data_IF_860893116073
#
_entry.id   IF_860893116073
#
_cell.length_a   1.000
_cell.length_b   1.000
_cell.length_c   1.000
_cell.angle_alpha   90.00
_cell.angle_beta   90.00
_cell.angle_gamma   90.00
#
_symmetry.space_group_name_H-M   'P 1'
#
loop_
_entity.id
_entity.type
_entity.pdbx_description
1 polymer ?
#
# COMPACT_ATOMS: atom_id res chain seq x y z
N UNK A 1 33.69 18.92 -2.42
CA UNK A 1 31.46 19.68 -2.01
C UNK A 1 31.23 20.48 -3.00
N UNK A 2 30.87 19.80 -4.06
CA UNK A 2 29.84 20.88 -4.98
C UNK A 2 28.51 21.00 -4.70
N UNK A 3 28.40 22.06 -4.72
CA UNK A 3 26.20 22.12 -4.21
C UNK A 3 25.22 22.47 -5.56
N UNK A 4 24.90 21.51 -5.82
CA UNK A 4 23.89 21.45 -7.25
C UNK A 4 22.99 22.66 -7.24
N UNK A 5 22.53 23.39 -7.45
CA UNK A 5 22.33 24.69 -7.55
C UNK A 5 20.71 24.18 -7.92
N UNK A 6 19.40 23.96 -7.69
CA UNK A 6 18.35 23.72 -8.74
C UNK A 6 17.94 24.97 -9.28
N UNK A 7 17.63 24.81 -10.04
CA UNK A 7 16.84 25.59 -10.81
C UNK A 7 15.58 26.08 -10.72
N UNK A 8 14.85 27.30 -10.31
CA UNK A 8 13.60 27.31 -10.55
C UNK A 8 13.08 27.26 -11.69
N UNK A 9 11.40 26.73 -11.36
CA UNK A 9 10.34 26.18 -12.40
C UNK A 9 9.90 27.26 -12.45
N UNK A 10 9.69 28.24 -13.46
CA UNK A 10 9.16 29.41 -14.15
C UNK A 10 7.84 28.51 -14.53
N UNK A 11 6.78 28.30 -13.64
CA UNK A 11 5.38 28.19 -13.95
C UNK A 11 4.13 29.60 -13.92
N UNK A 12 4.34 30.82 -14.80
CA UNK A 12 3.84 31.35 -15.47
C UNK A 12 2.88 31.14 -16.89
N UNK A 13 1.88 31.61 -17.08
CA UNK A 13 1.11 31.98 -18.04
C UNK A 13 0.58 31.07 -18.93
N UNK A 14 -0.09 29.95 -19.08
CA UNK A 14 -0.79 29.32 -19.86
C UNK A 14 -2.05 29.44 -19.76
N UNK A 15 -2.91 30.75 -19.13
CA UNK A 15 -4.12 31.04 -19.14
C UNK A 15 -4.50 32.33 -20.66
N UNK A 16 -3.43 33.11 -20.92
CA UNK A 16 -3.74 33.79 -21.92
C UNK A 16 -3.89 33.49 -23.61
N UNK A 17 -3.80 31.82 -23.85
CA UNK A 17 -4.18 31.26 -24.84
C UNK A 17 -6.08 31.07 -24.68
N UNK A 18 -6.34 30.72 -24.14
CA UNK A 18 -7.62 30.10 -23.46
C UNK A 18 -8.52 31.08 -23.82
N UNK A 19 -8.31 32.99 -23.15
CA UNK A 19 -8.82 34.04 -23.46
C UNK A 19 -8.84 34.29 -24.64
N UNK A 20 -8.29 34.13 -25.80
CA UNK A 20 -8.02 34.51 -26.54
C UNK A 20 -8.89 34.03 -27.83
N UNK A 21 -9.15 32.51 -27.42
CA UNK A 21 -9.95 31.51 -28.26
C UNK A 21 -11.43 31.62 -27.74
N UNK A 22 -11.57 31.81 -26.74
CA UNK A 22 -12.91 32.55 -26.38
C UNK A 22 -13.71 33.65 -27.16
N UNK A 23 -12.71 34.92 -27.02
CA UNK A 23 -12.99 35.98 -28.36
C UNK A 23 -13.13 36.01 -29.05
N UNK A 24 -12.87 34.57 -30.12
CA UNK A 24 -12.61 34.74 -31.32
C UNK A 24 -14.06 33.88 -31.95
N UNK A 25 -14.64 32.88 -30.84
CA UNK A 25 -15.74 32.08 -30.90
C UNK A 25 -17.00 33.13 -30.51
N UNK A 26 -16.90 33.93 -29.42
CA UNK A 26 -18.22 35.39 -29.27
C UNK A 26 -18.41 36.11 -30.79
N UNK A 27 -16.94 36.32 -31.68
CA UNK A 27 -17.05 37.20 -32.49
C UNK A 27 -17.82 36.19 -34.01
N UNK A 28 -17.86 35.32 -33.67
CA UNK A 28 -18.02 34.16 -34.91
C UNK A 28 -19.34 33.76 -34.93
N UNK A 29 -19.54 33.52 -33.72
CA UNK A 29 -21.22 33.69 -33.59
C UNK A 29 -21.96 34.38 -33.54
N UNK A 30 -21.51 36.10 -33.12
CA UNK A 30 -22.67 37.36 -33.70
C UNK A 30 -22.43 37.05 -35.24
N UNK A 31 -21.49 36.82 -36.09
CA UNK A 31 -21.68 37.14 -37.80
C UNK A 31 -22.46 36.50 -38.11
N UNK A 32 -23.08 35.30 -37.56
CA UNK A 32 -23.71 33.91 -37.93
C UNK A 32 -24.99 34.15 -38.21
N UNK A 33 -25.84 35.08 -36.54
CA UNK A 33 -26.53 34.96 -36.62
C UNK A 33 -27.61 35.48 -37.75
N UNK A 34 -28.96 34.74 -37.51
CA UNK A 34 -29.65 35.23 -39.15
C UNK A 34 -30.54 36.24 -38.50
N UNK A 35 -30.65 37.25 -39.97
CA UNK A 35 -31.87 38.27 -39.38
C UNK A 35 -33.16 37.40 -39.26
N UNK A 36 -34.00 38.76 -38.13
CA UNK A 36 -35.05 38.73 -37.32
C UNK A 36 -36.25 37.69 -39.13
N UNK A 37 -36.89 37.69 -38.75
CA UNK A 37 -38.12 37.61 -39.75
C UNK A 37 -39.25 38.80 -39.28
N UNK A 38 -39.14 39.89 -40.64
CA UNK A 38 -39.78 40.79 -40.64
C UNK A 38 -41.23 40.07 -40.84
N UNK A 39 -42.45 41.20 -39.89
CA UNK A 39 -43.82 40.52 -39.70
C UNK A 39 -44.04 40.13 -41.02
N UNK A 40 -45.46 39.45 -40.90
CA UNK A 40 -46.71 39.68 -41.80
C UNK A 40 -47.86 39.43 -41.33
N UNK A 41 -48.72 40.51 -41.25
CA UNK A 41 -49.61 40.32 -40.59
C UNK A 41 -51.12 40.51 -41.91
N UNK A 42 -52.05 39.51 -42.23
CA UNK A 42 -53.58 39.80 -43.10
C UNK A 42 -54.22 38.97 -42.75
N UNK A 43 -55.35 39.58 -42.11
CA UNK A 43 -56.60 38.77 -42.04
C UNK A 43 -57.20 37.53 -43.20
N UNK A 44 -57.99 36.35 -42.64
CA UNK A 44 -59.16 35.74 -43.64
C UNK A 44 -59.81 35.07 -42.59
N UNK A 45 -60.93 35.32 -42.89
CA UNK A 45 -62.33 34.99 -42.17
C UNK A 45 -62.62 33.77 -42.12
N UNK A 46 -63.70 33.18 -41.16
CA UNK A 46 -63.88 31.77 -41.04
C UNK A 46 -65.06 30.91 -42.12
N UNK A 47 -64.85 29.78 -43.18
CA UNK A 47 -65.41 28.87 -43.76
C UNK A 47 -66.07 27.83 -42.58
N UNK A 48 -66.96 27.37 -42.95
CA UNK A 48 -68.12 26.34 -42.39
C UNK A 48 -67.47 24.84 -42.19
N UNK A 49 -67.84 23.97 -41.11
CA UNK A 49 -66.70 22.94 -41.33
C UNK A 49 -67.19 21.39 -42.45
N UNK A 50 -66.66 21.33 -42.87
CA UNK A 50 -66.41 19.92 -43.85
C UNK A 50 -65.95 18.66 -42.77
N UNK A 51 -67.01 17.36 -43.20
CA UNK A 51 -66.88 16.27 -42.42
C UNK A 51 -65.12 15.59 -42.05
N UNK A 52 -64.55 15.38 -41.39
CA UNK A 52 -62.91 14.78 -41.18
C UNK A 52 -63.31 13.73 -41.79
N UNK A 53 -62.24 13.64 -42.65
CA UNK A 53 -61.45 12.47 -43.58
C UNK A 53 -60.28 12.08 -42.50
N UNK A 54 -60.18 10.25 -42.01
CA UNK A 54 -59.52 10.14 -41.28
C UNK A 54 -57.92 10.52 -41.89
N UNK A 55 -57.11 11.48 -40.87
CA UNK A 55 -55.83 12.00 -40.62
C UNK A 55 -54.70 11.04 -40.69
N UNK A 56 -54.99 9.44 -40.77
CA UNK A 56 -54.13 8.87 -40.76
C UNK A 56 -53.71 8.32 -42.33
N UNK A 57 -53.80 8.93 -43.39
CA UNK A 57 -53.38 8.49 -44.68
C UNK A 57 -52.70 9.95 -45.87
N UNK A 58 -52.87 11.11 -45.00
CA UNK A 58 -52.08 12.16 -45.73
C UNK A 58 -51.10 12.70 -45.23
N UNK A 59 -50.21 11.71 -44.37
CA UNK A 59 -48.83 12.32 -43.94
C UNK A 59 -47.88 11.48 -44.48
N UNK A 60 -48.01 10.25 -45.39
CA UNK A 60 -47.40 9.70 -46.40
C UNK A 60 -46.97 9.64 -47.29
N UNK A 61 -47.21 10.90 -48.09
CA UNK A 61 -46.64 12.17 -49.39
C UNK A 61 -45.65 12.99 -49.27
N UNK A 62 -44.35 12.64 -49.39
CA UNK A 62 -43.53 13.38 -49.73
C UNK A 62 -42.66 13.93 -48.25
N UNK A 63 -42.32 12.84 -47.55
CA UNK A 63 -40.95 12.44 -46.66
C UNK A 63 -40.03 11.47 -46.85
N UNK A 64 -38.60 12.10 -47.88
CA UNK A 64 -37.91 11.54 -48.24
C UNK A 64 -37.48 10.02 -47.41
N UNK A 65 -36.83 9.15 -48.26
CA UNK A 65 -36.33 8.13 -47.06
C UNK A 65 -34.89 8.61 -46.08
N UNK A 66 -34.53 9.94 -46.35
CA UNK A 66 -33.81 10.51 -46.01
C UNK A 66 -34.02 11.26 -44.41
N UNK A 67 -35.22 11.54 -44.56
CA UNK A 67 -35.93 12.31 -43.34
C UNK A 67 -36.76 11.10 -42.25
N UNK A 68 -36.87 9.95 -42.62
CA UNK A 68 -37.81 9.07 -42.33
C UNK A 68 -36.47 7.99 -41.35
N UNK A 69 -35.26 8.27 -41.53
CA UNK A 69 -34.10 7.57 -41.23
C UNK A 69 -33.39 8.74 -40.24
N UNK A 70 -33.89 10.10 -40.43
CA UNK A 70 -32.99 10.90 -39.41
C UNK A 70 -33.95 11.39 -38.42
N UNK A 71 -35.37 10.65 -38.73
CA UNK A 71 -36.25 10.86 -37.88
C UNK A 71 -36.20 9.41 -36.55
N UNK A 72 -35.50 8.52 -37.28
CA UNK A 72 -35.84 6.87 -36.51
C UNK A 72 -34.25 7.36 -35.45
N UNK A 73 -32.90 7.76 -36.10
CA UNK A 73 -31.73 8.32 -35.36
C UNK A 73 -32.25 9.45 -34.44
N UNK A 74 -33.31 10.00 -34.81
CA UNK A 74 -33.55 10.93 -33.68
C UNK A 74 -34.54 10.58 -32.34
N UNK A 75 -35.33 9.53 -32.45
CA UNK A 75 -36.18 8.87 -31.51
C UNK A 75 -35.16 8.02 -31.14
N UNK A 76 -34.39 7.05 -31.52
CA UNK A 76 -33.15 6.07 -30.92
C UNK A 76 -32.53 7.53 -30.13
N UNK A 77 -31.76 8.49 -30.33
CA UNK A 77 -31.05 8.94 -29.34
C UNK A 77 -31.73 9.62 -28.31
N UNK A 78 -33.60 9.69 -28.64
CA UNK A 78 -34.31 10.46 -27.37
C UNK A 78 -34.25 8.91 -26.25
N UNK A 79 -34.66 7.48 -26.98
CA UNK A 79 -34.53 6.57 -26.05
C UNK A 79 -33.52 6.37 -25.42
N UNK A 80 -32.02 6.53 -25.75
CA UNK A 80 -30.98 6.26 -25.20
C UNK A 80 -30.64 7.55 -23.73
N UNK A 81 -31.31 8.50 -24.23
CA UNK A 81 -31.50 9.35 -23.21
C UNK A 81 -32.44 9.37 -22.52
N UNK A 82 -33.26 8.87 -22.64
CA UNK A 82 -33.98 8.14 -21.49
C UNK A 82 -33.85 6.76 -20.29
N UNK A 83 -33.12 6.38 -21.34
CA UNK A 83 -32.36 4.76 -20.12
C UNK A 83 -30.94 5.50 -19.78
N UNK A 84 -30.34 6.56 -20.31
CA UNK A 84 -29.21 7.49 -19.24
C UNK A 84 -29.83 8.12 -18.10
N UNK A 85 -29.95 8.18 -17.41
CA UNK A 85 -30.49 7.85 -15.86
C UNK A 85 -29.89 9.07 -15.28
N UNK A 86 -28.56 9.70 -15.30
CA UNK A 86 -27.91 10.89 -15.40
C UNK A 86 -28.88 12.29 -15.48
N UNK A 87 -29.14 12.22 -14.22
CA UNK A 87 -29.82 13.68 -13.82
C UNK A 87 -28.91 14.73 -13.53
N UNK A 88 -27.61 15.03 -14.70
CA UNK A 88 -26.87 15.90 -14.84
C UNK A 88 -27.48 17.07 -16.09
N UNK A 89 -27.96 18.48 -14.77
CA UNK A 89 -28.76 18.81 -16.12
C UNK A 89 -27.92 19.43 -17.34
N UNK A 90 -28.54 19.61 -18.42
CA UNK A 90 -28.29 20.07 -19.61
C UNK A 90 -26.95 21.30 -19.84
N UNK A 91 -26.28 21.53 -19.38
CA UNK A 91 -24.55 22.30 -19.82
C UNK A 91 -24.16 21.22 -20.89
N UNK A 92 -24.62 22.18 -21.87
CA UNK A 92 -23.93 21.70 -23.02
C UNK A 92 -22.31 21.79 -22.91
N UNK A 93 -21.80 20.90 -22.00
CA UNK A 93 -20.30 20.56 -21.29
C UNK A 93 -19.94 19.86 -22.53
N UNK A 94 -18.62 20.68 -23.22
CA UNK A 94 -18.05 19.49 -24.50
C UNK A 94 -17.47 18.46 -23.90
N UNK A 95 -17.49 17.36 -24.42
CA UNK A 95 -17.13 15.97 -24.32
C UNK A 95 -15.53 15.72 -23.15
N UNK A 96 -14.90 17.09 -23.46
CA UNK A 96 -13.77 17.13 -22.38
C UNK A 96 -14.34 17.18 -21.14
N UNK A 97 -15.20 18.46 -20.60
CA UNK A 97 -15.91 18.59 -19.39
C UNK A 97 -16.44 17.32 -18.67
N UNK A 98 -17.08 16.42 -19.62
CA UNK A 98 -17.94 15.19 -18.94
C UNK A 98 -16.83 14.00 -18.32
N UNK A 99 -15.84 14.26 -19.41
CA UNK A 99 -15.11 13.30 -19.21
C UNK A 99 -14.17 13.74 -17.75
N UNK A 100 -13.41 14.56 -17.87
CA UNK A 100 -13.07 15.23 -16.71
C UNK A 100 -14.20 15.38 -15.31
N UNK A 101 -15.36 15.58 -14.84
CA UNK A 101 -16.06 15.45 -14.44
C UNK A 101 -16.09 13.75 -13.55
N UNK A 102 -16.73 12.56 -14.72
CA UNK A 102 -16.43 11.31 -14.50
C UNK A 102 -15.12 11.00 -13.56
N UNK A 103 -13.88 11.29 -14.18
CA UNK A 103 -12.59 11.38 -13.94
C UNK A 103 -12.92 11.82 -11.96
N UNK A 104 -13.17 12.99 -12.22
CA UNK A 104 -13.61 13.74 -10.06
C UNK A 104 -14.20 12.78 -9.87
N UNK A 105 -15.50 12.55 -10.52
CA UNK A 105 -16.46 11.54 -9.31
C UNK A 105 -15.77 10.09 -9.39
N UNK A 106 -14.72 9.53 -10.12
CA UNK A 106 -14.28 8.55 -10.01
C UNK A 106 -13.01 8.21 -8.67
N UNK A 107 -12.01 9.41 -8.83
CA UNK A 107 -11.38 9.61 -7.58
C UNK A 107 -12.14 10.08 -6.16
N UNK A 108 -13.02 11.01 -6.09
CA UNK A 108 -13.79 10.93 -5.21
C UNK A 108 -14.22 9.62 -4.64
N UNK A 109 -14.95 8.92 -5.58
CA UNK A 109 -15.13 7.40 -4.63
C UNK A 109 -14.08 6.37 -4.70
N UNK A 110 -12.95 6.53 -5.10
CA UNK A 110 -11.32 6.13 -4.52
C UNK A 110 -11.37 6.31 -3.44
N UNK A 111 -10.77 8.00 -3.38
CA UNK A 111 -10.80 8.28 -1.85
C UNK A 111 -11.45 7.91 -0.88
N UNK A 112 -12.71 7.85 -0.95
CA UNK A 112 -13.97 7.31 -0.33
C UNK A 112 -13.94 5.60 0.07
N UNK A 113 -13.40 4.78 -0.97
CA UNK A 113 -12.72 3.41 -0.50
C UNK A 113 -11.63 3.27 0.31
N UNK A 114 -10.71 4.45 -0.04
CA UNK A 114 -9.06 4.63 1.20
C UNK A 114 -9.44 5.12 2.05
N UNK A 115 -10.59 5.86 2.86
CA UNK A 115 -10.89 5.96 3.99
C UNK A 115 -12.10 5.09 4.47
N UNK A 116 -12.30 4.29 4.03
CA UNK A 116 -12.86 3.13 4.79
C UNK A 116 -12.21 2.32 5.80
N UNK A 117 -12.49 2.45 7.32
CA UNK A 117 -11.63 2.38 8.31
C UNK A 117 -11.70 0.66 8.17
N UNK A 118 -12.25 0.23 7.33
CA UNK A 118 -11.76 -1.56 7.02
C UNK A 118 -10.68 -1.26 6.45
N UNK A 119 -10.47 -0.89 5.24
CA UNK A 119 -9.47 -0.82 4.58
C UNK A 119 -8.17 -0.30 5.16
N UNK A 120 -8.04 0.59 5.87
CA UNK A 120 -6.72 1.26 6.75
C UNK A 120 -6.50 0.27 7.78
N UNK A 121 -7.20 -0.21 8.64
CA UNK A 121 -7.15 -1.89 9.96
C UNK A 121 -6.25 -2.47 8.89
N UNK A 122 -6.70 -2.88 7.62
CA UNK A 122 -5.99 -4.24 7.01
C UNK A 122 -5.24 -3.19 5.62
N UNK A 123 -4.76 -2.68 5.74
CA UNK A 123 -3.44 -1.47 5.32
C UNK A 123 -2.48 -1.68 6.68
N UNK A 124 -2.92 -1.65 7.95
CA UNK A 124 -2.03 -1.31 9.11
C UNK A 124 -1.25 -3.35 9.73
N UNK A 125 -2.39 -3.85 9.64
CA UNK A 125 -2.31 -5.34 9.72
C UNK A 125 -1.25 -5.46 8.75
N UNK A 126 -1.10 -5.01 7.52
CA UNK A 126 -0.29 -5.84 6.60
C UNK A 126 0.78 -4.89 6.27
N UNK A 127 0.69 -4.13 6.74
CA UNK A 127 2.52 -2.95 7.80
C UNK A 127 2.80 -3.21 8.54
N UNK A 128 2.11 -3.89 9.70
CA UNK A 128 2.67 -4.58 10.71
C UNK A 128 2.91 -5.97 10.29
N UNK A 129 2.67 -6.61 9.63
CA UNK A 129 3.44 -8.02 9.68
C UNK A 129 4.56 -7.80 8.40
N UNK A 130 4.11 -7.02 7.47
CA UNK A 130 5.75 -6.38 6.36
C UNK A 130 6.79 -6.40 7.71
N UNK A 131 6.58 -4.96 8.39
CA UNK A 131 7.71 -4.98 9.67
C UNK A 131 8.39 -5.64 10.45
N UNK A 132 7.25 -6.72 10.92
CA UNK A 132 7.45 -7.66 11.45
C UNK A 132 8.59 -8.81 11.06
N UNK A 133 8.02 -9.21 9.38
CA UNK A 133 9.02 -9.89 9.10
C UNK A 133 10.11 -9.15 8.58
N UNK A 134 10.12 -8.37 8.12
CA UNK A 134 11.90 -7.60 7.73
C UNK A 134 12.47 -7.41 8.90
N UNK A 135 12.13 -6.92 10.11
CA UNK A 135 12.38 -6.89 11.47
C UNK A 135 13.39 -8.66 11.99
N UNK A 136 12.43 -9.59 11.48
CA UNK A 136 12.48 -10.74 12.20
C UNK A 136 13.96 -11.40 11.00
N UNK A 137 14.12 -11.16 9.90
CA UNK A 137 14.65 -11.30 8.62
C UNK A 137 16.19 -10.69 9.32
N UNK A 138 16.22 -9.64 9.12
CA UNK A 138 17.28 -8.52 9.44
C UNK A 138 17.89 -9.13 10.82
N UNK A 139 17.26 -9.37 11.98
CA UNK A 139 17.68 -9.63 12.96
C UNK A 139 18.47 -11.25 13.13
N UNK A 140 17.64 -12.50 12.34
CA UNK A 140 18.40 -13.43 12.35
C UNK A 140 19.51 -13.29 11.65
N UNK A 141 19.72 -12.95 9.85
CA UNK A 141 21.20 -12.24 9.59
C UNK A 141 22.02 -11.43 10.70
N UNK A 142 21.57 -10.78 11.33
CA UNK A 142 22.24 -9.92 12.29
C UNK A 142 22.71 -10.98 12.95
N UNK A 143 22.31 -11.79 13.27
CA UNK A 143 22.57 -12.92 14.91
C UNK A 143 23.94 -14.27 14.06
N UNK A 144 23.04 -14.43 12.52
CA UNK A 144 24.31 -15.22 12.03
C UNK A 144 25.43 -14.73 11.67
N UNK A 145 25.48 -13.47 11.21
CA UNK A 145 26.65 -12.63 10.84
C UNK A 145 27.74 -12.61 12.20
N UNK A 146 26.91 -12.17 13.52
CA UNK A 146 27.68 -12.43 14.65
C UNK A 146 28.09 -13.37 15.45
N UNK A 147 27.36 -14.86 14.65
CA UNK A 147 27.71 -16.07 15.47
C UNK A 147 28.74 -16.48 14.10
N UNK A 148 29.20 -16.41 13.23
CA UNK A 148 30.24 -16.34 12.43
C UNK A 148 31.21 -15.90 13.08
N UNK A 149 31.46 -14.47 13.26
CA UNK A 149 32.62 -13.77 13.93
C UNK A 149 32.90 -13.93 15.18
N UNK A 150 31.92 -14.62 16.01
CA UNK A 150 32.84 -14.99 17.08
C UNK A 150 32.99 -16.60 17.06
N UNK A 151 32.65 -17.59 16.36
CA UNK A 151 32.76 -18.77 15.54
C UNK A 151 33.99 -18.58 15.60
N UNK A 152 34.93 -18.26 14.39
CA UNK A 152 36.67 -18.42 14.21
C UNK A 152 36.86 -18.04 15.55
N UNK A 153 36.58 -17.18 16.25
CA UNK A 153 37.70 -16.54 17.47
C UNK A 153 37.43 -17.71 18.61
N UNK A 154 36.42 -18.41 18.73
CA UNK A 154 35.87 -19.50 19.53
C UNK A 154 36.43 -21.08 19.30
N UNK A 155 36.60 -21.22 17.64
CA UNK A 155 36.87 -22.42 17.77
C UNK A 155 38.29 -22.47 17.86
N UNK A 156 39.06 -21.38 17.94
CA UNK A 156 40.86 -21.41 18.19
C UNK A 156 41.59 -22.43 17.17
N UNK A 157 41.14 -22.56 15.99
CA UNK A 157 41.67 -23.46 14.95
C UNK A 157 41.48 -24.79 14.93
N UNK A 158 40.16 -25.27 15.65
CA UNK A 158 39.73 -26.53 15.69
C UNK A 158 39.66 -27.00 14.44
N UNK A 159 39.54 -28.15 14.20
CA UNK A 159 39.51 -29.05 12.51
C UNK A 159 37.89 -28.82 12.48
N UNK A 160 37.59 -28.32 11.45
CA UNK A 160 36.45 -28.75 10.89
C UNK A 160 35.64 -30.16 10.78
N UNK A 161 34.51 -29.79 11.74
CA UNK A 161 33.21 -30.53 11.68
C UNK A 161 34.19 -31.47 13.27
N UNK A 162 35.25 -31.46 13.88
CA UNK A 162 35.54 -31.26 15.75
C UNK A 162 33.85 -30.73 16.31
N UNK A 163 34.13 -32.16 17.58
CA UNK A 163 32.87 -30.91 18.42
C UNK A 163 33.19 -30.03 18.87
N UNK A 164 34.33 -29.40 19.17
CA UNK A 164 34.40 -28.09 19.52
C UNK A 164 34.31 -26.89 18.45
N UNK A 165 34.75 -27.14 17.33
CA UNK A 165 34.15 -26.67 16.04
C UNK A 165 32.24 -26.44 16.13
N UNK A 166 31.62 -27.45 16.38
CA UNK A 166 30.16 -26.89 17.24
C UNK A 166 30.03 -26.34 18.02
N UNK A 167 30.53 -26.77 19.08
CA UNK A 167 30.14 -25.69 20.23
C UNK A 167 30.27 -24.81 20.14
N UNK A 168 31.49 -24.22 19.28
CA UNK A 168 31.90 -22.78 19.00
C UNK A 168 30.85 -22.02 18.33
N UNK A 169 29.63 -22.82 16.99
CA UNK A 169 28.86 -21.74 16.93
C UNK A 169 27.45 -21.84 17.89
N UNK A 170 27.39 -22.46 18.93
CA UNK A 170 26.44 -22.38 19.89
C UNK A 170 26.61 -21.22 21.12
N UNK A 171 27.60 -20.90 21.36
CA UNK A 171 28.27 -19.85 22.10
C UNK A 171 27.53 -18.71 22.52
N UNK A 172 27.76 -18.38 20.78
CA UNK A 172 26.89 -16.76 20.33
C UNK A 172 25.17 -16.72 20.35
N UNK A 173 24.66 -17.34 19.98
CA UNK A 173 23.47 -17.49 19.94
C UNK A 173 22.84 -18.38 21.37
N UNK A 174 23.81 -18.29 22.35
CA UNK A 174 23.61 -18.45 23.93
C UNK A 174 23.27 -17.52 24.72
N UNK A 175 24.82 -16.26 24.26
CA UNK A 175 24.38 -15.29 25.03
C UNK A 175 23.62 -14.17 24.38
N UNK A 176 23.74 -14.54 22.83
CA UNK A 176 22.12 -13.62 22.20
C UNK A 176 21.15 -13.80 22.73
N UNK A 177 20.98 -14.70 23.11
CA UNK A 177 19.39 -15.42 23.39
C UNK A 177 19.20 -14.62 25.08
N UNK A 178 20.19 -14.95 25.93
CA UNK A 178 19.95 -14.52 26.91
C UNK A 178 19.63 -12.87 26.75
N UNK A 179 20.73 -12.05 26.20
CA UNK A 179 20.24 -10.70 26.07
C UNK A 179 19.16 -10.22 25.07
N UNK A 180 18.89 -11.07 24.17
CA UNK A 180 17.74 -10.99 23.62
C UNK A 180 16.53 -11.02 24.66
N UNK A 181 15.99 -11.99 25.78
CA UNK A 181 15.08 -11.85 26.51
C UNK A 181 15.51 -11.04 27.34
N UNK A 182 16.35 -10.73 28.03
CA UNK A 182 16.37 -9.35 28.75
C UNK A 182 15.66 -7.74 28.09
N UNK A 183 16.02 -7.95 26.72
CA UNK A 183 15.56 -6.42 26.22
C UNK A 183 14.52 -6.27 25.50
N UNK A 184 14.06 -7.66 25.02
CA UNK A 184 12.97 -7.55 24.87
C UNK A 184 11.86 -7.81 25.97
N UNK A 185 11.98 -8.45 26.97
CA UNK A 185 11.48 -8.55 28.40
C UNK A 185 10.82 -6.74 28.53
N UNK A 186 12.12 -6.03 28.75
CA UNK A 186 12.44 -4.72 29.04
C UNK A 186 11.17 -3.72 28.27
N UNK A 187 11.80 -4.05 26.75
CA UNK A 187 10.91 -3.26 26.21
C UNK A 187 8.96 -3.29 25.83
N UNK A 188 9.13 -4.84 26.39
CA UNK A 188 7.54 -5.44 26.20
C UNK A 188 6.95 -4.62 27.39
N UNK A 189 7.50 -4.21 28.75
CA UNK A 189 6.68 -3.63 29.72
C UNK A 189 6.86 -1.97 29.71
N UNK A 190 7.71 -1.93 28.88
CA UNK A 190 7.85 -0.37 28.61
C UNK A 190 6.15 0.00 27.55
N UNK A 191 5.90 -0.55 26.96
CA UNK A 191 4.98 -0.82 25.64
C UNK A 191 3.52 -1.42 26.55
N UNK A 192 3.50 -1.76 27.78
CA UNK A 192 2.40 -1.81 28.52
C UNK A 192 1.91 -0.52 29.51
N UNK A 193 3.22 0.83 29.38
CA UNK A 193 3.30 1.59 30.30
C UNK A 193 4.20 1.32 31.84
N UNK A 194 4.78 0.34 31.93
CA UNK A 194 5.29 -0.21 32.90
C UNK A 194 7.26 -0.05 32.69
N UNK A 195 7.22 1.24 32.61
CA UNK A 195 9.42 1.09 32.64
C UNK A 195 9.86 0.41 33.75
N UNK A 196 10.30 -0.77 33.16
CA UNK A 196 11.24 -1.39 34.57
C UNK A 196 13.19 -0.84 34.52
N UNK A 197 12.77 -0.02 35.77
CA UNK A 197 14.31 0.44 35.86
C UNK A 197 14.95 0.01 37.20
N UNK A 198 15.22 -1.16 36.67
CA UNK A 198 15.99 -1.84 37.75
C UNK A 198 17.67 -1.83 37.04
N UNK A 199 18.75 -1.41 38.22
CA UNK A 199 19.52 -1.39 37.58
C UNK A 199 20.27 -2.66 37.44
N UNK A 200 19.95 -3.71 38.04
CA UNK A 200 20.15 -5.47 38.19
C UNK A 200 20.15 -5.46 36.43
N UNK A 201 19.34 -5.31 35.95
CA UNK A 201 18.99 -5.51 34.55
C UNK A 201 19.32 -4.64 33.49
N UNK A 202 19.83 -3.41 34.14
CA UNK A 202 20.81 -2.29 33.46
C UNK A 202 21.96 -2.92 33.35
N UNK A 203 22.70 -3.58 34.05
CA UNK A 203 24.12 -4.11 34.38
C UNK A 203 23.98 -5.52 33.40
N UNK A 204 22.98 -6.90 33.83
CA UNK A 204 23.13 -7.74 32.81
C UNK A 204 23.24 -7.22 31.89
N UNK A 205 22.02 -6.42 31.08
CA UNK A 205 22.11 -5.77 29.26
C UNK A 205 23.82 -5.45 28.52
N UNK A 206 24.08 -4.78 29.93
CA UNK A 206 25.82 -3.88 29.40
C UNK A 206 26.81 -4.98 29.06
N UNK A 207 26.70 -5.91 30.68
CA UNK A 207 27.18 -7.41 30.77
C UNK A 207 27.26 -8.30 29.45
N UNK A 208 26.36 -8.15 29.10
CA UNK A 208 26.18 -9.49 27.82
C UNK A 208 26.44 -8.29 26.46
N UNK A 209 25.79 -7.36 25.90
CA UNK A 209 26.29 -6.05 25.20
C UNK A 209 27.69 -5.98 25.19
N UNK A 210 28.62 -5.96 25.79
CA UNK A 210 29.97 -5.60 26.49
C UNK A 210 30.76 -6.99 25.95
N UNK A 211 29.97 -8.10 26.50
CA UNK A 211 31.28 -9.62 26.12
C UNK A 211 30.80 -10.29 24.20
N UNK A 212 29.37 -9.77 23.97
CA UNK A 212 29.19 -9.86 22.21
C UNK A 212 29.74 -9.05 21.89
N UNK A 213 29.91 -7.60 22.21
CA UNK A 213 30.36 -6.67 21.22
C UNK A 213 32.36 -6.60 21.52
N UNK A 214 32.55 -7.39 22.65
CA UNK A 214 33.75 -7.72 22.89
C UNK A 214 34.31 -8.76 21.94
N UNK A 215 33.97 -9.98 22.06
CA UNK A 215 34.25 -11.02 21.16
C UNK A 215 34.22 -10.58 19.47
N UNK A 216 33.66 -9.87 19.01
CA UNK A 216 33.41 -9.59 17.94
C UNK A 216 34.54 -8.61 17.18
N UNK A 217 34.78 -7.86 18.40
CA UNK A 217 35.89 -6.55 17.86
C UNK A 217 37.26 -7.06 17.91
N UNK A 218 37.17 -7.76 19.26
CA UNK A 218 38.58 -8.19 19.67
C UNK A 218 39.80 -8.42 18.89
N UNK A 219 39.67 -9.45 18.04
CA UNK A 219 40.26 -10.07 16.69
C UNK A 219 40.83 -8.60 15.70
N UNK A 220 40.15 -7.48 15.70
CA UNK A 220 40.16 -6.67 15.17
C UNK A 220 40.67 -5.26 15.45
N UNK A 221 40.67 -5.37 16.83
CA UNK A 221 41.87 -4.15 17.76
C UNK A 221 42.86 -3.52 17.05
N UNK A 222 43.42 -2.70 17.07
CA UNK A 222 44.54 -2.00 16.99
C UNK A 222 45.48 -3.08 18.31
N UNK A 223 46.76 -3.32 18.08
CA UNK A 223 47.58 -3.94 18.57
C UNK A 223 47.26 -5.92 18.94
N UNK A 224 46.26 -6.39 18.41
CA UNK A 224 45.89 -7.53 18.74
C UNK A 224 45.25 -8.41 17.54
N UNK A 225 45.15 -6.96 16.17
CA UNK A 225 45.65 -8.15 14.80
C UNK A 225 46.36 -7.44 14.27
N UNK A 226 46.95 -8.86 13.56
CA UNK A 226 47.95 -8.34 12.43
C UNK A 226 47.89 -7.31 11.82
N UNK A 227 47.20 -6.88 11.14
CA UNK A 227 46.71 -5.59 9.64
C UNK A 227 45.63 -4.67 10.30
N UNK A 228 45.82 -3.91 11.28
CA UNK A 228 44.23 -3.13 11.68
C UNK A 228 44.02 -1.98 10.48
N UNK A 229 42.77 -2.50 10.19
CA UNK A 229 41.82 -1.91 9.49
C UNK A 229 40.77 -1.49 10.03
N UNK A 230 39.99 -0.07 9.83
CA UNK A 230 39.14 0.33 10.34
C UNK A 230 37.78 -0.06 10.09
N UNK A 231 38.25 -0.25 8.84
CA UNK A 231 36.43 -1.07 7.99
C UNK A 231 36.38 -2.48 8.34
N UNK A 232 37.41 -3.06 9.10
CA UNK A 232 37.31 -4.38 9.33
C UNK A 232 36.88 -4.32 10.55
N UNK A 233 37.27 -3.64 11.87
CA UNK A 233 36.54 -3.20 12.79
C UNK A 233 34.93 -2.94 13.12
N UNK A 234 34.67 -2.26 11.87
CA UNK A 234 32.92 -1.67 11.43
C UNK A 234 32.44 -2.98 11.23
N UNK A 235 33.06 -3.69 10.00
CA UNK A 235 32.36 -4.64 9.59
C UNK A 235 31.47 -5.84 10.56
N UNK A 236 32.57 -6.25 11.59
CA UNK A 236 32.46 -6.91 12.65
C UNK A 236 31.32 -6.52 13.86
N UNK A 237 31.60 -5.34 13.77
CA UNK A 237 30.28 -4.59 14.49
C UNK A 237 29.13 -4.26 14.30
N UNK A 238 29.04 -4.51 12.53
CA UNK A 238 27.63 -4.37 12.01
C UNK A 238 26.93 -5.64 12.84
N UNK A 239 26.64 -6.56 12.91
CA UNK A 239 25.55 -7.80 13.18
C UNK A 239 25.25 -7.27 14.68
N UNK A 240 26.06 -6.85 15.96
CA UNK A 240 25.94 -6.76 17.29
C UNK A 240 24.83 -5.54 17.22
N UNK A 241 25.52 -4.45 16.17
CA UNK A 241 24.66 -3.01 16.30
C UNK A 241 23.48 -3.32 15.63
N UNK A 242 23.36 -3.77 14.80
CA UNK A 242 21.65 -4.22 14.17
C UNK A 242 21.16 -4.96 15.17
N UNK A 243 21.50 -5.83 15.17
CA UNK A 243 20.78 -6.54 16.13
C UNK A 243 20.18 -5.84 17.71
N UNK A 244 20.75 -5.06 17.71
CA UNK A 244 20.74 -4.57 19.33
C UNK A 244 19.37 -3.29 18.44
N UNK A 245 19.74 -2.49 18.05
CA UNK A 245 19.21 -1.67 17.16
C UNK A 245 17.87 -2.59 17.07
N UNK A 246 17.51 -3.18 15.96
CA UNK A 246 16.03 -3.98 15.58
C UNK A 246 14.98 -4.06 17.29
N UNK A 247 15.92 -4.92 17.69
CA UNK A 247 14.91 -5.27 19.34
C UNK A 247 14.96 -4.38 19.83
N UNK A 248 15.51 -3.00 20.03
CA UNK A 248 15.00 -1.81 20.86
C UNK A 248 14.28 -0.90 20.15
N UNK A 249 14.63 -1.10 19.08
CA UNK A 249 13.34 -0.18 17.96
C UNK A 249 11.58 -0.76 17.42
N UNK A 250 12.05 -2.06 16.99
CA UNK A 250 10.91 -2.74 17.07
C UNK A 250 9.76 -2.77 17.83
N UNK A 251 9.71 -2.61 19.29
CA UNK A 251 8.52 -2.94 20.19
C UNK A 251 7.76 -1.17 20.14
N UNK A 252 8.93 -0.26 19.70
CA UNK A 252 8.28 1.03 20.00
C UNK A 252 7.82 1.08 18.80
N UNK A 253 7.82 1.21 17.47
CA UNK A 253 7.55 1.19 16.39
C UNK A 253 5.85 0.20 16.37
N UNK A 254 5.80 -0.75 16.78
CA UNK A 254 4.89 -1.44 16.90
C UNK A 254 3.76 -0.60 17.99
N UNK A 255 4.27 -0.75 18.84
CA UNK A 255 3.19 0.25 19.92
C UNK A 255 2.87 1.50 19.16
N UNK A 256 3.83 2.47 18.76
CA UNK A 256 3.09 3.65 17.54
C UNK A 256 1.97 3.10 16.12
N UNK A 257 1.86 2.24 15.75
CA UNK A 257 1.20 1.39 15.23
C UNK A 257 -0.39 0.83 16.07
N UNK A 258 -0.06 0.24 17.36
CA UNK A 258 -1.50 0.40 17.88
C UNK A 258 -2.35 1.66 18.54
N UNK A 259 -1.25 2.88 18.14
CA UNK A 259 -1.78 4.33 18.52
C UNK A 259 -2.65 4.80 17.57
N UNK A 260 -2.02 4.43 15.91
CA UNK A 260 -2.69 4.50 14.74
C UNK A 260 -4.23 3.90 14.56
N UNK A 261 -4.54 2.96 15.60
CA UNK A 261 -5.88 2.82 15.07
C UNK A 261 -7.03 3.57 15.46
N UNK A 262 -7.99 4.52 13.98
CA UNK A 262 -8.67 5.27 14.22
C UNK A 262 -10.02 4.65 15.25
N UNK A 263 -9.85 5.71 15.74
CA UNK A 263 -11.25 5.84 17.45
C UNK A 263 -12.39 5.28 16.60
N UNK A 264 -12.67 3.93 16.78
CA UNK A 264 -13.69 3.66 16.47
C UNK A 264 -15.06 4.17 17.12
N UNK A 265 -15.75 4.81 16.25
CA UNK A 265 -16.53 5.64 16.61
C UNK A 265 -17.67 5.77 18.08
N UNK A 266 -17.65 4.66 18.90
CA UNK A 266 -18.10 4.14 20.24
C UNK A 266 -17.86 5.59 21.22
N UNK A 267 -16.40 6.05 21.05
CA UNK A 267 -15.90 6.90 22.00
C UNK A 267 -15.50 8.32 21.71
N UNK A 268 -16.33 8.48 20.21
CA UNK A 268 -16.26 9.90 19.98
C UNK A 268 -17.42 11.06 20.96
N UNK A 269 -18.31 10.12 21.75
CA UNK A 269 -19.04 10.91 22.50
C UNK A 269 -18.70 11.01 23.72
N UNK A 270 -17.22 11.06 24.29
CA UNK A 270 -16.79 10.68 25.70
C UNK A 270 -15.63 11.96 25.48
N UNK A 271 -15.60 13.18 25.16
CA UNK A 271 -14.28 14.43 25.26
C UNK A 271 -14.15 13.99 27.09
N UNK A 272 -12.66 13.49 27.47
CA UNK A 272 -11.83 13.74 28.73
C UNK A 272 -11.71 15.11 29.09
N UNK A 273 -13.02 15.63 29.59
CA UNK A 273 -12.77 17.38 30.27
C UNK A 273 -11.72 16.66 31.76
N UNK A 274 -10.50 17.20 31.23
CA UNK A 274 -9.52 16.78 32.15
C UNK A 274 -8.46 17.27 31.43
N UNK A 275 -7.85 18.61 31.41
CA UNK A 275 -6.43 19.67 31.38
C UNK A 275 -7.07 20.71 31.95
N UNK A 276 -8.28 20.94 32.09
CA UNK A 276 -7.65 22.38 33.35
C UNK A 276 -6.89 22.32 34.20
N UNK A 277 -5.49 22.35 33.73
CA UNK A 277 -4.23 22.19 34.71
C UNK A 277 -3.90 23.95 35.10
N UNK A 278 -4.04 24.63 35.59
CA UNK A 278 -3.94 26.39 35.87
C UNK A 278 -2.74 26.28 36.09
N UNK A 279 -2.52 27.65 35.71
CA UNK A 279 -1.23 28.52 35.70
C UNK A 279 -0.70 28.45 37.01
N UNK A 280 0.08 29.23 37.54
CA UNK A 280 0.54 30.12 38.05
C UNK A 280 2.34 30.71 38.94
N UNK A 281 2.76 31.40 38.40
CA UNK A 281 4.17 31.77 39.09
C UNK A 281 3.88 32.71 39.85
N UNK A 282 4.61 31.85 41.34
CA UNK A 282 4.81 32.65 42.07
C UNK A 282 5.89 32.86 43.36
N UNK A 283 7.04 33.31 43.46
CA UNK A 283 8.16 33.31 44.43
C UNK A 283 8.24 33.02 45.66
N UNK A 284 8.90 33.28 47.02
CA UNK A 284 9.27 34.01 47.95
C UNK A 284 9.09 33.19 48.88
N UNK A 285 10.19 32.54 49.99
CA UNK A 285 10.36 32.80 51.43
C UNK A 285 9.82 32.48 52.51
N UNK A 286 9.66 31.47 53.44
CA UNK A 286 9.28 31.22 54.62
C UNK A 286 9.76 30.07 55.45
N UNK A 287 10.50 30.57 56.49
CA UNK A 287 11.12 30.40 57.57
C UNK A 287 10.87 29.01 58.49
N UNK A 288 11.48 28.10 59.27
CA UNK A 288 11.10 27.58 60.65
C UNK A 288 10.09 27.01 61.14
N UNK A 289 10.05 25.78 61.43
CA UNK A 289 10.29 25.23 63.00
C UNK A 289 9.95 23.51 63.01
N UNK A 290 10.60 22.82 63.52
CA UNK A 290 10.32 21.50 64.28
C UNK A 290 9.38 21.15 64.78
N UNK A 291 9.22 20.01 64.86
CA UNK A 291 9.26 18.51 65.85
C UNK A 291 9.30 17.25 65.31
N UNK A 292 10.01 16.36 66.31
CA UNK A 292 10.41 15.41 66.19
C UNK A 292 9.00 14.11 66.68
N UNK A 293 9.20 13.16 65.59
CA UNK A 293 8.13 11.63 67.20
C UNK A 293 8.55 10.56 66.32
N UNK A 294 9.12 9.58 66.71
CA UNK A 294 9.38 8.21 67.03
C UNK A 294 8.72 7.51 67.06
N UNK A 295 7.69 6.66 66.28
CA UNK A 295 7.57 5.28 66.59
C UNK A 295 7.21 4.73 65.27
N UNK A 296 8.43 3.34 65.14
CA UNK A 296 7.24 2.16 64.77
C UNK A 296 7.58 1.24 66.12
N UNK A 297 7.32 -0.07 65.73
CA UNK A 297 6.94 -0.84 64.84
C UNK A 297 5.12 -1.78 65.40
N UNK A 298 4.84 -2.79 64.46
CA UNK A 298 4.25 -3.51 64.91
C UNK A 298 3.33 -4.40 64.02
N UNK A 299 4.00 -5.77 63.52
CA UNK A 299 3.75 -6.75 62.59
C UNK A 299 2.10 -7.58 62.56
N UNK A 300 2.47 -8.02 61.18
CA UNK A 300 0.85 -8.22 61.36
C UNK A 300 1.13 -9.93 61.19
N UNK A 301 0.56 -10.65 61.77
CA UNK A 301 -0.14 -11.87 62.36
C UNK A 301 -0.36 -12.80 60.95
N UNK A 302 -0.56 -14.12 60.34
CA UNK A 302 -0.60 -14.42 59.53
C UNK A 302 -2.02 -15.13 59.70
N UNK A 303 -2.61 -14.72 58.68
CA UNK A 303 -4.10 -15.45 58.58
C UNK A 303 -4.40 -16.57 57.66
N UNK A 304 -4.70 -17.70 58.55
CA UNK A 304 -5.40 -19.10 57.90
C UNK A 304 -6.23 -19.37 57.11
N UNK A 305 -5.55 -20.41 55.92
CA UNK A 305 -6.54 -20.97 54.84
C UNK A 305 -7.68 -21.90 55.18
N UNK A 306 -8.97 -21.80 54.70
CA UNK A 306 -9.90 -22.61 54.87
C UNK A 306 -10.16 -23.73 53.22
N UNK A 307 -10.77 -24.60 53.49
CA UNK A 307 -10.49 -25.86 52.45
C UNK A 307 -11.02 -26.04 50.91
N UNK A 308 -10.87 -27.12 50.47
CA UNK A 308 -11.56 -27.08 48.96
C UNK A 308 -13.02 -27.52 49.16
N UNK A 309 -14.64 -27.13 48.18
CA UNK A 309 -15.88 -27.75 48.09
C UNK A 309 -15.48 -28.48 46.73
N UNK A 310 -15.47 -29.58 46.37
CA UNK A 310 -16.27 -30.48 45.31
C UNK A 310 -17.28 -30.16 44.88
N UNK A 311 -17.57 -29.50 43.79
CA UNK A 311 -18.80 -30.21 43.32
C UNK A 311 -18.59 -30.69 41.71
N UNK A 312 -18.86 -31.77 41.55
CA UNK A 312 -19.34 -32.95 40.46
C UNK A 312 -20.26 -32.55 40.22
N UNK A 313 -20.52 -32.41 38.72
CA UNK A 313 -21.92 -32.49 37.76
C UNK A 313 -21.53 -33.00 36.34
N UNK A 314 -22.31 -34.04 36.50
CA UNK A 314 -22.31 -34.94 34.86
C UNK A 314 -23.81 -34.47 34.09
N UNK A 315 -23.36 -34.13 33.11
CA UNK A 315 -23.86 -33.76 31.59
C UNK A 315 -23.44 -34.55 30.12
N UNK A 316 -24.07 -35.27 29.88
CA UNK A 316 -24.16 -35.78 28.65
C UNK A 316 -24.42 -35.30 27.36
N UNK A 317 -23.79 -35.82 26.32
CA UNK A 317 -24.13 -35.60 24.68
C UNK A 317 -24.26 -34.54 23.99
N UNK A 318 -24.03 -34.54 22.86
CA UNK A 318 -23.15 -35.12 21.63
C UNK A 318 -22.32 -35.08 20.72
N UNK A 319 -21.47 -36.24 20.13
CA UNK A 319 -20.84 -35.66 19.19
C UNK A 319 -21.51 -35.27 17.83
N UNK A 320 -20.85 -34.32 17.37
CA UNK A 320 -21.31 -33.56 15.79
C UNK A 320 -19.68 -33.49 15.47
N UNK A 321 -19.85 -34.73 14.80
CA UNK A 321 -18.85 -34.70 13.29
C UNK A 321 -18.58 -33.45 12.23
N UNK A 322 -18.09 -32.66 12.72
CA UNK A 322 -17.42 -31.93 11.98
C UNK A 322 -16.05 -32.03 11.20
N UNK A 323 -16.67 -33.02 9.56
CA UNK A 323 -15.30 -32.65 8.84
C UNK A 323 -14.62 -31.43 8.48
N UNK A 324 -13.43 -31.56 8.95
CA UNK A 324 -11.85 -30.55 8.63
C UNK A 324 -11.88 -30.56 7.46
N UNK A 325 -12.50 -29.49 6.60
CA UNK A 325 -11.81 -29.24 5.29
C UNK A 325 -10.92 -28.42 5.58
N UNK A 326 -9.74 -29.09 5.46
CA UNK A 326 -7.99 -28.58 5.32
C UNK A 326 -8.10 -27.40 4.05
N UNK A 327 -8.81 -25.94 4.99
CA UNK A 327 -8.49 -25.25 3.95
C UNK A 327 -6.75 -24.60 3.77
N UNK A 328 -6.56 -25.30 2.88
CA UNK A 328 -4.94 -24.83 2.76
C UNK A 328 -4.20 -24.19 1.85
N UNK A 329 -4.85 -22.57 2.56
CA UNK A 329 -4.51 -21.08 2.02
C UNK A 329 -2.89 -21.44 2.08
N UNK A 330 -2.57 -21.78 1.31
CA UNK A 330 -0.86 -21.82 0.89
C UNK A 330 -1.58 -20.79 -0.48
N UNK A 331 -1.21 -19.56 -0.30
CA UNK A 331 -1.34 -18.76 -1.34
C UNK A 331 0.13 -19.14 -1.90
N UNK A 332 0.50 -19.96 -2.67
CA UNK A 332 1.61 -20.17 -3.71
C UNK A 332 1.30 -18.95 -4.71
N UNK A 333 2.07 -17.94 -4.76
CA UNK A 333 2.03 -17.23 -5.96
C UNK A 333 2.16 -18.03 -7.08
N UNK A 334 1.25 -18.38 -7.50
CA UNK A 334 1.19 -18.68 -9.37
C UNK A 334 2.75 -18.05 -9.72
N UNK A 335 3.55 -18.60 -10.14
CA UNK A 335 4.59 -18.02 -10.57
C UNK A 335 3.80 -17.18 -12.24
N UNK A 336 4.13 -15.75 -11.92
CA UNK A 336 3.54 -15.80 -13.18
C UNK A 336 4.07 -16.04 -14.19
N UNK A 337 3.69 -15.95 -15.44
CA UNK A 337 4.04 -17.17 -16.63
C UNK A 337 4.69 -15.82 -17.18
N UNK A 338 6.67 -16.07 -17.04
CA UNK A 338 7.48 -15.23 -17.54
C UNK A 338 7.17 -15.41 -18.83
N UNK A 339 7.05 -13.54 -18.74
CA UNK A 339 6.45 -12.92 -20.17
C UNK A 339 7.67 -12.80 -21.27
N UNK A 340 7.54 -13.34 -22.25
CA UNK A 340 8.62 -13.83 -23.15
C UNK A 340 8.63 -11.98 -23.81
N UNK A 341 10.15 -11.94 -23.85
CA UNK A 341 10.81 -10.63 -24.20
C UNK A 341 10.06 -10.64 -25.76
N UNK A 342 9.88 -8.90 -26.23
CA UNK A 342 9.41 -8.86 -27.62
C UNK A 342 10.73 -9.75 -28.50
N UNK A 343 11.79 -9.80 -28.04
CA UNK A 343 12.98 -10.48 -28.69
C UNK A 343 12.84 -11.72 -28.91
N UNK A 344 12.67 -12.80 -27.87
CA UNK A 344 12.35 -13.93 -28.14
C UNK A 344 11.26 -14.08 -29.16
N UNK A 345 10.06 -13.60 -29.09
CA UNK A 345 8.97 -13.78 -29.92
C UNK A 345 9.23 -13.55 -31.40
N UNK A 346 10.00 -12.36 -31.50
CA UNK A 346 10.19 -12.39 -33.12
C UNK A 346 11.15 -13.45 -33.45
N UNK A 347 12.59 -13.71 -32.67
CA UNK A 347 13.25 -15.18 -33.18
C UNK A 347 12.23 -16.21 -33.64
N UNK A 348 11.53 -16.60 -32.37
CA UNK A 348 10.48 -17.57 -32.31
C UNK A 348 9.36 -17.44 -33.74
N UNK A 349 8.88 -16.04 -34.49
CA UNK A 349 8.48 -15.65 -35.54
C UNK A 349 9.35 -16.10 -36.25
N UNK A 350 10.37 -15.73 -36.53
CA UNK A 350 11.40 -16.27 -38.09
C UNK A 350 11.32 -17.53 -37.56
N UNK A 351 11.75 -18.42 -37.01
CA UNK A 351 12.18 -19.81 -36.90
C UNK A 351 10.35 -20.59 -37.32
N UNK A 352 9.04 -19.97 -37.23
CA UNK A 352 8.17 -20.61 -37.90
C UNK A 352 8.02 -19.78 -39.33
N UNK A 353 8.57 -19.18 -39.71
CA UNK A 353 8.21 -18.09 -41.00
C UNK A 353 9.47 -19.71 -42.26
N UNK A 354 10.44 -20.28 -41.25
CA UNK A 354 11.72 -21.19 -42.07
C UNK A 354 10.88 -22.13 -41.65
N UNK A 355 10.00 -22.54 -41.14
CA UNK A 355 9.54 -23.94 -41.23
C UNK A 355 7.76 -23.49 -41.14
N UNK A 356 7.20 -23.50 -41.36
CA UNK A 356 5.31 -22.97 -41.37
C UNK A 356 5.05 -24.20 -41.09
N UNK A 357 4.60 -23.94 -39.37
CA UNK A 357 3.55 -24.84 -39.27
C UNK A 357 1.79 -24.93 -40.22
N UNK A 358 1.26 -25.88 -40.27
CA UNK A 358 0.07 -26.14 -41.09
C UNK A 358 -0.75 -25.09 -40.79
N UNK A 359 -0.80 -24.42 -41.56
CA UNK A 359 -1.91 -23.40 -41.76
C UNK A 359 -1.36 -21.56 -41.35
N UNK A 360 -0.45 -21.94 -41.02
CA UNK A 360 0.13 -20.65 -40.43
C UNK A 360 0.73 -19.45 -41.80
N UNK A 361 -0.48 -18.72 -41.90
CA UNK A 361 0.03 -17.12 -42.92
C UNK A 361 0.81 -16.00 -42.11
N UNK A 362 1.90 -15.56 -42.17
CA UNK A 362 3.14 -14.29 -41.46
C UNK A 362 2.31 -13.36 -42.67
N UNK A 363 1.29 -12.85 -42.83
CA UNK A 363 0.90 -11.78 -43.02
C UNK A 363 -0.50 -11.71 -42.78
N UNK A 364 -0.99 -12.40 -41.92
CA UNK A 364 -2.04 -12.56 -40.82
C UNK A 364 -1.45 -12.13 -39.59
N UNK A 365 -2.11 -10.96 -39.11
CA UNK A 365 -1.63 -10.94 -37.38
C UNK A 365 -2.37 -11.95 -36.29
N UNK A 366 -3.46 -12.54 -36.70
CA UNK A 366 -4.29 -13.58 -36.13
C UNK A 366 -3.51 -14.98 -36.35
N UNK A 367 -3.02 -15.46 -37.36
CA UNK A 367 -2.06 -16.51 -37.66
C UNK A 367 -1.26 -16.33 -36.26
N UNK A 368 -0.38 -15.12 -36.49
CA UNK A 368 0.70 -15.31 -35.58
C UNK A 368 0.47 -14.88 -34.40
N UNK A 369 -0.39 -15.12 -33.72
CA UNK A 369 -0.89 -14.51 -32.64
C UNK A 369 -1.33 -15.56 -32.05
N UNK A 370 -2.06 -16.64 -32.38
CA UNK A 370 -2.07 -17.91 -32.43
C UNK A 370 -1.20 -19.05 -32.50
N UNK A 371 -0.38 -19.33 -33.37
CA UNK A 371 1.16 -19.75 -33.87
C UNK A 371 2.06 -19.11 -32.40
N UNK A 372 1.87 -18.27 -31.97
CA UNK A 372 3.53 -18.08 -30.73
C UNK A 372 2.67 -18.05 -29.79
N UNK A 373 1.19 -17.76 -29.68
CA UNK A 373 0.51 -17.42 -27.85
C UNK A 373 0.51 -16.36 -27.58
N UNK A 374 0.82 -14.56 -28.42
CA UNK A 374 1.44 -14.03 -27.81
C UNK A 374 0.09 -12.95 -28.12
N UNK A 375 0.16 -11.60 -27.71
CA UNK A 375 -0.68 -10.65 -27.44
C UNK A 375 -1.49 -9.98 -28.76
N UNK A 376 -2.45 -9.08 -29.02
CA UNK A 376 -2.13 -8.56 -30.07
C UNK A 376 -1.53 -7.52 -31.01
N UNK A 377 -0.98 -6.31 -29.74
CA UNK A 377 0.07 -5.63 -30.40
C UNK A 377 1.59 -6.05 -30.76
N UNK A 378 1.98 -7.15 -30.34
CA UNK A 378 3.43 -8.17 -30.69
C UNK A 378 3.46 -8.50 -31.88
N UNK A 379 1.88 -9.30 -32.08
CA UNK A 379 1.20 -9.58 -33.53
C UNK A 379 1.39 -9.09 -34.24
N UNK A 380 0.80 -7.50 -34.16
CA UNK A 380 0.76 -6.75 -35.43
C UNK A 380 1.98 -5.95 -35.83
N UNK A 381 3.10 -6.10 -34.57
CA UNK A 381 4.32 -5.72 -35.10
C UNK A 381 4.89 -6.32 -35.79
N UNK A 382 4.80 -7.30 -35.11
CA UNK A 382 5.50 -8.53 -36.03
C UNK A 382 5.47 -8.69 -37.41
N UNK A 383 3.96 -9.02 -37.72
CA UNK A 383 3.51 -8.66 -39.35
C UNK A 383 3.76 -7.48 -40.09
N UNK A 384 3.63 -6.43 -39.30
CA UNK A 384 4.21 -5.16 -40.40
C UNK A 384 5.77 -5.28 -40.59
N UNK A 385 6.50 -5.70 -39.48
CA UNK A 385 7.66 -6.01 -40.03
C UNK A 385 8.20 -6.72 -41.16
N UNK A 386 7.46 -8.28 -41.26
CA UNK A 386 7.54 -9.16 -42.04
C UNK A 386 7.04 -8.52 -43.34
N UNK A 387 5.81 -7.57 -43.41
CA UNK A 387 5.54 -7.06 -44.35
C UNK A 387 6.47 -6.11 -45.12
N UNK A 388 6.89 -5.86 -44.22
CA UNK A 388 8.29 -4.20 -44.89
C UNK A 388 9.43 -4.95 -45.01
N UNK A 389 9.67 -6.37 -44.88
CA UNK A 389 10.81 -6.69 -45.19
C UNK A 389 10.37 -7.64 -46.33
N UNK A 390 8.91 -8.30 -46.76
CA UNK A 390 8.86 -8.84 -48.51
C UNK A 390 8.52 -7.75 -49.24
N UNK A 391 8.17 -6.48 -48.80
CA UNK A 391 7.67 -5.73 -49.88
C UNK A 391 8.83 -4.95 -50.24
N UNK A 392 10.02 -5.30 -49.82
CA UNK A 392 11.44 -4.76 -50.54
C UNK A 392 12.39 -5.69 -51.24
N UNK A 393 11.46 -6.75 -51.82
CA UNK A 393 12.52 -7.61 -52.71
C UNK A 393 11.81 -7.29 -53.90
N UNK A 394 11.18 -7.43 -54.52
CA UNK A 394 10.78 -6.91 -55.81
C UNK A 394 11.28 -5.89 -56.38
#
# INVERSE_FOLDING_TARGET
MSTTKIAGDDHDDDGGEVGRGLAALERHLAAVAPPAPAGHAAADAPEPPRDPEPASQRAGRGVTRRVRRRVAEHAEAHQLLALETDTAPFQVTTDKVRTRRKAVEQAAALWRLDRDPRVLAYRDARMRRLILAVALVSLTLALAWSTAGVQAFAAEGAPAGSPRWWFAWLAEPFCSLALLMVVAGRAYLTTRGHPLNDRAVDRTEWVFLGLTLGMNAWPHLPGVAADFTVSGLVLHLLGPVVAVAVVRCLPRLLAAFAGLALPTGADAGAAPAAARGEGRTEAATGEATQAVTTALPSSPTPVTAPPPASTSVPATRPAARRSTTTRRTARATIPEPKRRSFAQLAEEFAAAVADPPAGFDPANGESIRKTLRCGKKPATELRNRYLAESGGSD
#
